data_IF_524113576576
#
_entry.id   IF_524113576576
#
_cell.length_a   1.000
_cell.length_b   1.000
_cell.length_c   1.000
_cell.angle_alpha   90.00
_cell.angle_beta   90.00
_cell.angle_gamma   90.00
#
_symmetry.space_group_name_H-M   'P 1'
#
loop_
_entity.id
_entity.type
_entity.pdbx_description
1 polymer ?
#
# COMPACT_ATOMS: atom_id res chain seq x y z
N UNK A 1 -14.75 -38.36 4.73
CA UNK A 1 -15.31 -37.32 4.05
C UNK A 1 -15.28 -35.68 4.69
N UNK A 2 -14.42 -35.19 4.18
CA UNK A 2 -14.30 -33.95 5.05
C UNK A 2 -15.05 -33.08 5.30
N UNK A 3 -15.47 -32.38 6.36
CA UNK A 3 -16.40 -31.62 6.96
C UNK A 3 -15.98 -30.13 7.03
N UNK A 4 -16.65 -29.58 6.17
CA UNK A 4 -16.20 -27.99 5.81
C UNK A 4 -17.56 -27.40 6.47
N UNK A 5 -17.58 -27.53 7.30
CA UNK A 5 -18.80 -26.68 8.05
C UNK A 5 -20.16 -26.79 8.09
N UNK A 6 -20.93 -27.88 8.68
CA UNK A 6 -22.24 -27.86 9.37
C UNK A 6 -23.39 -27.69 8.52
N UNK A 7 -23.18 -27.62 7.18
CA UNK A 7 -24.45 -27.35 6.04
C UNK A 7 -24.92 -28.90 5.61
N UNK A 8 -26.25 -28.98 6.30
CA UNK A 8 -26.83 -30.14 5.41
C UNK A 8 -28.12 -29.49 4.73
N UNK A 9 -28.38 -30.41 3.43
CA UNK A 9 -29.48 -29.95 2.55
C UNK A 9 -30.69 -31.00 2.68
N UNK A 10 -32.02 -30.32 3.60
CA UNK A 10 -32.90 -30.89 3.34
C UNK A 10 -33.82 -31.31 2.25
N UNK A 11 -33.65 -30.96 0.90
CA UNK A 11 -33.85 -31.35 -0.15
C UNK A 11 -34.62 -30.00 -0.31
N UNK A 12 -34.94 -29.89 -1.56
CA UNK A 12 -35.82 -28.81 -2.73
C UNK A 12 -34.67 -27.54 -2.12
N UNK A 13 -35.51 -25.96 -2.17
CA UNK A 13 -34.06 -24.69 -1.39
C UNK A 13 -34.04 -24.41 -0.26
N UNK A 14 -34.58 -25.55 0.73
CA UNK A 14 -33.88 -25.96 1.94
C UNK A 14 -33.13 -26.54 2.44
N UNK A 15 -31.74 -25.62 3.26
CA UNK A 15 -30.45 -25.82 4.11
C UNK A 15 -30.88 -25.58 5.48
N UNK A 16 -30.19 -26.56 6.00
CA UNK A 16 -29.21 -26.52 7.79
C UNK A 16 -28.18 -26.07 7.73
N UNK A 17 -28.19 -25.06 8.62
CA UNK A 17 -26.92 -24.27 8.93
C UNK A 17 -27.03 -23.96 10.84
N UNK A 18 -26.64 -24.39 11.55
CA UNK A 18 -26.62 -23.70 12.94
C UNK A 18 -28.05 -24.15 13.53
N UNK A 19 -28.38 -25.43 13.20
CA UNK A 19 -30.03 -25.76 13.64
C UNK A 19 -30.91 -24.85 12.94
N UNK A 20 -30.85 -23.49 11.76
CA UNK A 20 -31.81 -22.88 11.37
C UNK A 20 -32.10 -23.44 10.06
N UNK A 21 -32.81 -23.33 9.70
CA UNK A 21 -33.41 -23.87 8.27
C UNK A 21 -33.30 -22.64 7.24
N UNK A 22 -32.47 -21.88 6.51
CA UNK A 22 -32.46 -21.14 5.52
C UNK A 22 -32.66 -21.67 4.28
N UNK A 23 -33.62 -20.58 2.96
CA UNK A 23 -33.90 -20.94 1.84
C UNK A 23 -32.44 -20.91 1.05
N UNK A 24 -31.95 -21.39 -0.04
CA UNK A 24 -31.02 -21.55 -1.19
C UNK A 24 -30.79 -19.47 -1.07
N UNK A 25 -32.05 -18.74 -1.36
CA UNK A 25 -31.37 -17.64 -1.30
C UNK A 25 -30.71 -16.90 -0.20
N UNK A 26 -31.23 -16.64 1.29
CA UNK A 26 -30.95 -16.74 2.37
C UNK A 26 -29.64 -17.00 2.33
N UNK A 27 -28.68 -18.31 2.32
CA UNK A 27 -27.68 -18.71 2.59
C UNK A 27 -26.95 -18.06 1.74
N UNK A 28 -27.58 -17.98 0.11
CA UNK A 28 -26.32 -16.86 -0.44
C UNK A 28 -26.63 -15.40 -0.07
N UNK A 29 -27.47 -14.83 -0.15
CA UNK A 29 -27.11 -13.80 0.93
C UNK A 29 -26.33 -13.42 1.96
N UNK A 30 -26.56 -14.53 2.72
CA UNK A 30 -25.55 -14.89 4.20
C UNK A 30 -23.75 -15.06 3.39
N UNK A 31 -23.87 -15.40 2.64
CA UNK A 31 -22.43 -16.26 2.14
C UNK A 31 -21.83 -14.49 1.00
N UNK A 32 -22.40 -13.75 0.42
CA UNK A 32 -22.18 -12.68 -0.03
C UNK A 32 -22.00 -11.58 1.08
N UNK A 33 -22.48 -11.29 2.02
CA UNK A 33 -22.78 -10.68 3.33
C UNK A 33 -21.59 -10.94 3.83
N UNK A 34 -20.82 -12.00 3.77
CA UNK A 34 -19.29 -12.48 4.87
C UNK A 34 -18.29 -11.93 3.78
N UNK A 35 -18.86 -12.20 2.76
CA UNK A 35 -17.71 -12.14 1.42
C UNK A 35 -17.51 -9.87 1.49
N UNK A 36 -18.69 -9.62 1.39
CA UNK A 36 -19.16 -7.95 1.79
C UNK A 36 -18.01 -7.58 2.34
N UNK A 37 -18.10 -8.12 3.71
CA UNK A 37 -17.85 -7.74 4.95
C UNK A 37 -15.91 -8.14 5.14
N UNK A 38 -15.48 -9.17 3.97
CA UNK A 38 -14.89 -9.78 4.26
C UNK A 38 -13.01 -8.48 3.29
N UNK A 39 -14.07 -8.12 1.94
CA UNK A 39 -14.02 -7.27 1.04
C UNK A 39 -13.93 -5.76 1.80
N UNK A 40 -14.42 -5.20 2.64
CA UNK A 40 -14.44 -4.36 3.32
C UNK A 40 -13.19 -4.04 4.10
N UNK A 41 -13.00 -5.20 5.22
CA UNK A 41 -11.82 -5.39 5.80
C UNK A 41 -10.75 -5.15 4.77
N UNK A 42 -10.39 -5.35 3.70
CA UNK A 42 -9.07 -5.75 2.61
C UNK A 42 -8.73 -4.16 2.43
N UNK A 43 -10.31 -3.94 1.57
CA UNK A 43 -10.25 -2.46 1.77
C UNK A 43 -9.98 -1.64 2.44
N UNK A 44 -10.50 -1.04 4.18
CA UNK A 44 -9.87 -0.50 5.03
C UNK A 44 -8.60 -0.68 5.48
N UNK A 45 -7.70 -1.91 5.00
CA UNK A 45 -6.60 -1.94 5.09
C UNK A 45 -5.58 -1.53 4.40
N UNK A 46 -5.98 -1.56 2.98
CA UNK A 46 -5.39 -1.20 1.74
C UNK A 46 -5.64 0.67 1.58
N UNK A 47 -6.70 1.20 2.36
CA UNK A 47 -6.64 2.18 2.80
C UNK A 47 -5.51 2.83 3.54
N UNK A 48 -5.73 2.43 4.60
CA UNK A 48 -4.31 2.80 5.64
C UNK A 48 -2.79 2.84 4.96
N UNK A 49 -3.11 1.35 4.18
CA UNK A 49 -1.33 1.51 3.37
C UNK A 49 -0.99 3.14 2.29
N UNK A 50 -2.43 3.30 1.83
CA UNK A 50 -2.16 4.43 1.10
C UNK A 50 -1.73 5.62 1.66
N UNK A 51 -2.61 5.96 2.99
CA UNK A 51 -2.41 6.48 3.80
C UNK A 51 -0.95 7.23 4.72
N UNK A 52 -0.34 6.01 4.52
CA UNK A 52 1.04 5.21 5.11
C UNK A 52 2.13 6.13 3.91
N UNK A 53 1.63 5.29 2.93
CA UNK A 53 2.67 5.92 1.34
C UNK A 53 2.38 7.07 1.45
N UNK A 54 1.07 7.87 1.34
CA UNK A 54 1.19 9.62 1.07
C UNK A 54 1.97 10.09 1.90
N UNK A 55 1.88 9.43 3.53
CA UNK A 55 2.79 10.61 4.61
C UNK A 55 4.35 10.68 3.62
N UNK A 56 4.39 9.39 3.36
CA UNK A 56 5.84 8.91 3.20
C UNK A 56 6.39 9.73 1.97
N UNK A 57 5.49 9.81 0.82
CA UNK A 57 5.56 10.65 -0.28
C UNK A 57 5.93 12.66 0.15
N UNK A 58 5.26 12.79 1.08
CA UNK A 58 5.30 14.10 1.70
C UNK A 58 6.71 14.38 2.27
N UNK A 59 6.90 13.06 3.20
CA UNK A 59 8.20 13.69 3.90
C UNK A 59 9.47 13.27 3.10
N UNK A 60 9.21 12.67 1.70
CA UNK A 60 10.45 12.42 0.76
C UNK A 60 10.31 13.52 0.04
N UNK A 61 9.28 14.33 -0.33
CA UNK A 61 9.28 15.83 -1.15
C UNK A 61 9.57 16.52 0.00
N UNK A 62 9.61 16.34 1.02
CA UNK A 62 10.24 17.36 2.07
C UNK A 62 11.72 17.45 1.85
N UNK A 63 12.44 16.32 2.49
CA UNK A 63 13.59 15.90 1.77
C UNK A 63 14.11 16.57 0.51
N UNK A 64 13.75 16.29 -0.52
CA UNK A 64 13.83 16.56 -2.15
C UNK A 64 13.98 17.96 -1.93
N UNK A 65 13.64 18.60 -0.99
CA UNK A 65 13.41 19.93 -1.14
C UNK A 65 14.48 21.04 -0.32
N UNK A 66 14.95 20.30 0.93
CA UNK A 66 16.26 20.42 1.62
C UNK A 66 17.51 19.87 0.61
N UNK A 67 17.52 18.74 0.18
CA UNK A 67 18.60 18.70 -0.29
C UNK A 67 19.04 19.29 -1.49
N UNK A 68 17.94 19.91 -2.56
CA UNK A 68 18.12 20.83 -3.26
C UNK A 68 18.57 22.15 -3.05
N UNK A 69 18.14 22.64 -1.31
CA UNK A 69 18.45 23.76 -0.95
C UNK A 69 19.50 24.04 -0.56
N UNK A 70 20.41 22.84 0.00
CA UNK A 70 21.97 22.37 0.53
C UNK A 70 22.88 22.56 -0.81
N UNK A 71 22.42 21.56 -1.82
CA UNK A 71 23.11 22.01 -2.88
C UNK A 71 23.29 23.26 -3.13
N UNK A 72 21.98 24.13 -3.05
CA UNK A 72 22.27 25.03 -4.03
C UNK A 72 23.06 26.42 -3.05
N UNK A 73 23.55 25.93 -2.07
CA UNK A 73 24.59 26.53 -0.98
C UNK A 73 25.87 26.87 -1.80
N UNK A 74 26.05 26.10 -2.63
CA UNK A 74 27.48 25.15 -2.50
C UNK A 74 27.72 26.15 -3.59
N UNK A 75 27.30 26.66 -4.78
CA UNK A 75 27.96 27.60 -5.78
C UNK A 75 28.73 26.42 -6.75
N UNK A 76 28.68 25.54 -6.50
CA UNK A 76 29.68 24.66 -7.64
C UNK A 76 31.02 24.18 -6.20
N UNK A 77 31.51 25.36 -5.83
CA UNK A 77 32.42 24.80 -4.52
C UNK A 77 32.25 24.64 -3.61
N UNK A 78 32.49 23.73 -2.78
CA UNK A 78 32.69 23.96 -0.74
C UNK A 78 31.37 22.36 -0.62
N UNK A 79 31.59 22.40 0.79
CA UNK A 79 30.76 21.13 1.08
C UNK A 79 29.74 21.91 2.30
N UNK A 80 28.70 20.85 2.60
CA UNK A 80 27.72 21.14 3.26
C UNK A 80 27.01 20.05 3.96
N UNK A 81 26.94 20.08 5.05
CA UNK A 81 26.45 18.99 6.21
C UNK A 81 25.12 18.24 5.72
N UNK A 82 24.39 17.14 5.81
CA UNK A 82 23.52 16.87 5.30
C UNK A 82 22.72 17.04 6.94
N UNK A 83 21.65 17.43 6.97
CA UNK A 83 20.85 17.94 7.90
C UNK A 83 19.86 16.46 8.82
N UNK A 84 20.64 16.09 10.46
CA UNK A 84 20.25 15.24 10.75
C UNK A 84 18.75 14.15 10.14
N UNK A 85 17.53 15.26 9.97
CA UNK A 85 16.33 14.51 9.92
C UNK A 85 16.50 13.58 8.49
N UNK A 86 17.48 14.58 7.73
CA UNK A 86 17.54 13.70 6.30
C UNK A 86 18.40 12.48 6.49
N UNK A 87 19.31 12.50 7.49
CA UNK A 87 20.36 11.44 7.68
C UNK A 87 19.23 9.98 8.07
N UNK A 88 18.38 10.18 9.17
CA UNK A 88 17.59 9.69 10.00
C UNK A 88 16.67 9.17 8.36
N UNK A 89 15.99 9.92 7.96
CA UNK A 89 15.64 9.05 6.68
C UNK A 89 16.13 8.61 5.59
N UNK A 90 17.32 8.48 5.25
CA UNK A 90 17.75 7.38 4.08
C UNK A 90 18.17 6.69 5.15
N UNK A 91 18.49 6.61 6.58
CA UNK A 91 19.05 5.18 6.98
C UNK A 91 17.63 4.28 6.95
N UNK A 92 16.56 5.00 7.48
CA UNK A 92 15.20 3.98 7.39
C UNK A 92 14.56 3.78 6.43
N UNK A 93 15.05 4.21 5.43
CA UNK A 93 14.11 4.26 3.96
C UNK A 93 15.57 3.21 3.29
N UNK A 94 16.92 2.93 3.69
CA UNK A 94 17.62 2.40 2.81
C UNK A 94 18.10 3.31 1.24
N UNK A 95 17.92 4.80 1.28
CA UNK A 95 18.42 5.60 0.66
C UNK A 95 20.11 5.48 0.48
N UNK A 96 20.43 5.47 -0.23
CA UNK A 96 21.75 5.86 -0.58
C UNK A 96 22.19 7.31 -1.32
N UNK A 97 23.28 7.60 0.07
CA UNK A 97 23.81 9.18 -0.51
C UNK A 97 24.60 8.72 -1.39
N UNK A 98 25.37 9.99 -1.74
CA UNK A 98 26.45 10.34 -2.88
C UNK A 98 27.46 10.11 -1.82
N UNK A 99 28.33 9.39 -2.72
CA UNK A 99 29.74 9.45 -2.77
C UNK A 99 30.81 9.86 -3.40
N UNK A 100 31.62 10.22 -3.15
CA UNK A 100 32.59 11.00 -3.79
C UNK A 100 33.42 9.33 -4.54
N UNK A 101 34.57 9.75 -5.29
CA UNK A 101 35.15 8.41 -5.76
C UNK A 101 36.31 8.17 -4.73
N UNK A 102 36.90 9.34 -4.10
CA UNK A 102 37.74 9.41 -2.52
C UNK A 102 37.34 8.27 -1.56
N UNK A 103 35.76 8.79 -1.00
CA UNK A 103 35.55 7.96 0.08
C UNK A 103 35.07 6.62 -0.35
N UNK A 104 34.66 6.38 -1.60
CA UNK A 104 34.51 4.54 -1.54
C UNK A 104 35.75 4.18 -1.84
N UNK A 105 37.23 4.99 -2.03
CA UNK A 105 38.50 3.88 -1.98
C UNK A 105 39.30 4.37 -0.20
N UNK A 106 38.37 5.03 0.47
CA UNK A 106 39.44 5.38 1.52
C UNK A 106 38.05 5.22 3.09
N UNK A 107 37.70 4.14 2.88
CA UNK A 107 36.73 3.77 4.04
C UNK A 107 37.50 3.96 5.44
N UNK A 108 36.97 4.39 6.48
CA UNK A 108 37.90 4.62 7.63
C UNK A 108 39.06 5.36 7.72
N UNK A 109 39.17 6.67 7.00
CA UNK A 109 40.02 7.45 6.85
C UNK A 109 39.02 9.43 7.26
N UNK A 110 39.52 9.64 8.01
CA UNK A 110 39.13 11.44 7.84
C UNK A 110 39.02 12.09 7.02
N UNK A 111 37.43 12.42 6.35
CA UNK A 111 37.22 13.15 5.23
C UNK A 111 36.50 14.59 5.31
N UNK A 112 36.95 15.63 5.06
CA UNK A 112 36.32 16.58 5.48
C UNK A 112 36.07 17.06 7.15
N UNK A 113 37.02 16.83 7.91
CA UNK A 113 36.85 16.78 9.51
C UNK A 113 35.96 15.45 9.88
N UNK A 114 35.37 14.65 9.35
CA UNK A 114 34.63 13.49 9.77
C UNK A 114 35.25 12.19 9.63
N UNK A 115 34.99 11.22 10.40
CA UNK A 115 35.42 9.87 10.06
C UNK A 115 34.67 9.17 8.86
N UNK A 116 34.88 8.97 7.92
CA UNK A 116 33.94 7.97 7.03
C UNK A 116 33.81 6.75 7.70
N UNK A 117 32.63 6.32 7.63
CA UNK A 117 32.13 4.66 8.34
C UNK A 117 32.69 4.06 6.89
N UNK A 118 32.25 2.35 7.73
CA UNK A 118 32.64 1.40 6.94
C UNK A 118 32.35 1.09 5.89
N UNK A 119 31.49 1.82 5.17
CA UNK A 119 30.88 2.01 3.85
C UNK A 119 31.69 3.15 3.04
N UNK A 120 32.28 4.39 3.36
CA UNK A 120 32.95 4.93 3.15
C UNK A 120 31.54 6.60 2.94
N UNK A 121 30.62 6.70 3.82
CA UNK A 121 29.98 8.08 4.02
C UNK A 121 30.47 9.09 4.91
N UNK A 122 30.72 9.80 4.70
CA UNK A 122 30.22 10.96 5.75
C UNK A 122 29.28 11.69 5.31
N UNK A 123 28.97 12.29 6.25
CA UNK A 123 27.24 13.70 6.15
C UNK A 123 28.07 14.52 5.60
N UNK A 124 28.91 14.75 4.90
CA UNK A 124 29.30 16.26 4.38
C UNK A 124 29.97 16.50 2.98
N UNK A 125 28.69 16.77 2.28
CA UNK A 125 28.14 16.09 0.99
C UNK A 125 28.61 17.54 0.29
N UNK A 126 29.40 17.22 -0.73
CA UNK A 126 30.14 18.32 -2.20
C UNK A 126 28.49 18.22 -3.15
N UNK A 127 29.06 19.28 -3.87
CA UNK A 127 28.10 19.71 -5.36
C UNK A 127 27.43 18.39 -5.97
N UNK A 128 28.56 17.21 -6.32
CA UNK A 128 28.09 15.78 -7.31
C UNK A 128 27.75 15.45 -6.01
N UNK A 129 28.31 15.06 -4.81
CA UNK A 129 27.27 13.60 -3.97
C UNK A 129 25.90 14.94 -3.67
N UNK A 130 25.76 16.05 -3.24
CA UNK A 130 24.37 16.07 -3.01
C UNK A 130 23.50 15.56 -4.95
N UNK A 131 23.86 16.03 -5.69
CA UNK A 131 23.44 15.56 -7.29
C UNK A 131 23.24 13.79 -6.94
N UNK A 132 24.56 13.06 -6.54
CA UNK A 132 23.67 11.87 -6.42
C UNK A 132 22.77 11.31 -5.40
N UNK A 133 22.84 11.80 -4.19
CA UNK A 133 21.77 11.75 -3.35
C UNK A 133 20.28 12.59 -3.80
N UNK A 134 20.37 13.26 -4.25
CA UNK A 134 18.55 14.04 -4.86
C UNK A 134 18.79 12.61 -6.06
N UNK A 135 19.55 11.78 -6.77
CA UNK A 135 18.77 11.05 -7.99
C UNK A 135 18.66 10.03 -7.18
N UNK A 136 19.07 9.50 -6.01
CA UNK A 136 18.62 8.31 -5.40
C UNK A 136 17.39 8.83 -4.72
N UNK A 137 17.09 9.85 -4.52
CA UNK A 137 16.06 10.25 -3.56
C UNK A 137 14.49 10.58 -4.56
N UNK A 138 14.93 11.11 -5.97
CA UNK A 138 14.12 10.86 -6.85
C UNK A 138 13.66 9.43 -7.15
N UNK A 139 14.59 8.52 -7.45
CA UNK A 139 14.48 7.08 -7.80
C UNK A 139 13.19 6.77 -6.27
N UNK A 140 13.65 6.85 -5.25
CA UNK A 140 12.99 6.48 -3.83
C UNK A 140 11.20 7.04 -4.10
N UNK A 141 11.53 8.67 -4.82
CA UNK A 141 9.64 8.93 -4.67
C UNK A 141 9.56 8.04 -6.11
N UNK A 142 9.91 8.16 -7.04
CA UNK A 142 9.29 7.38 -8.52
C UNK A 142 8.75 6.09 -7.93
N UNK A 143 9.55 4.80 -7.18
CA UNK A 143 9.04 4.19 -6.57
C UNK A 143 7.77 3.70 -5.51
N UNK A 144 7.85 5.06 -5.01
CA UNK A 144 6.76 5.10 -3.80
C UNK A 144 5.37 5.55 -4.98
N UNK A 145 5.60 6.69 -5.86
CA UNK A 145 4.34 6.90 -6.86
C UNK A 145 3.93 5.43 -7.55
N UNK A 146 4.72 4.48 -8.09
CA UNK A 146 4.50 2.97 -8.29
C UNK A 146 4.15 2.28 -7.49
N UNK A 147 3.91 2.27 -6.25
CA UNK A 147 3.27 1.67 -5.21
C UNK A 147 2.17 2.29 -5.06
N UNK A 148 1.92 3.64 -5.22
CA UNK A 148 0.53 4.27 -4.68
C UNK A 148 -0.11 4.10 -6.26
N UNK A 149 0.01 3.90 -6.91
CA UNK A 149 -0.97 3.74 -8.46
C UNK A 149 -1.47 2.12 -8.46
N UNK A 150 -0.04 1.16 -7.65
CA UNK A 150 -0.47 -0.22 -7.46
C UNK A 150 -2.09 -0.39 -6.83
N UNK A 151 -1.06 0.26 -5.67
CA UNK A 151 -2.43 0.29 -4.32
C UNK A 151 -3.83 1.05 -4.83
N UNK A 152 -3.30 1.66 -5.75
CA UNK A 152 -5.42 2.49 -6.13
C UNK A 152 -6.03 1.67 -7.35
N UNK A 153 -5.34 0.74 -7.74
CA UNK A 153 -5.62 -0.35 -9.15
C UNK A 153 -6.13 -1.42 -7.93
N UNK A 154 -5.68 -1.71 -6.78
CA UNK A 154 -6.17 -2.68 -5.88
C UNK A 154 -7.47 -2.25 -4.92
N UNK A 155 -7.43 -0.99 -4.63
CA UNK A 155 -8.61 -0.48 -4.07
C UNK A 155 -9.62 -0.34 -5.02
N UNK A 156 -9.51 0.02 -6.05
CA UNK A 156 -10.68 0.04 -7.29
C UNK A 156 -10.95 -1.57 -7.36
N UNK A 157 -10.26 -2.41 -7.46
CA UNK A 157 -10.43 -3.79 -8.16
C UNK A 157 -11.79 -4.65 -6.57
N UNK A 158 -10.98 -4.21 -5.31
CA UNK A 158 -11.49 -4.53 -4.36
C UNK A 158 -13.01 -3.41 -3.85
N UNK A 159 -13.47 -2.27 -4.52
CA UNK A 159 -14.67 -1.90 -4.65
C UNK A 159 -15.03 -2.36 -5.39
N UNK A 160 -14.72 -2.69 -6.83
CA UNK A 160 -15.81 -3.61 -7.75
C UNK A 160 -16.08 -4.90 -7.75
N UNK A 161 -15.57 -5.18 -6.25
CA UNK A 161 -15.72 -7.06 -6.16
C UNK A 161 -16.81 -6.71 -5.14
N UNK A 162 -16.74 -5.78 -4.22
CA UNK A 162 -17.52 -5.59 -3.04
C UNK A 162 -19.09 -4.90 -3.78
N UNK A 163 -19.10 -4.40 -4.77
CA UNK A 163 -20.36 -3.78 -5.17
C UNK A 163 -20.73 -5.08 -6.16
N UNK A 164 -20.27 -5.92 -6.73
CA UNK A 164 -20.84 -6.94 -7.12
C UNK A 164 -21.11 -8.27 -6.31
N UNK A 165 -20.48 -8.50 -4.77
CA UNK A 165 -21.11 -8.96 -4.44
C UNK A 165 -22.52 -8.74 -3.55
N UNK A 166 -22.51 -7.32 -3.62
CA UNK A 166 -24.27 -6.20 -2.86
C UNK A 166 -24.91 -6.57 -3.84
N UNK A 167 -24.68 -6.86 -5.25
CA UNK A 167 -25.36 -6.76 -6.14
C UNK A 167 -26.29 -7.96 -6.55
N UNK A 168 -25.45 -9.26 -6.11
CA UNK A 168 -25.83 -10.95 -6.70
C UNK A 168 -26.87 -10.95 -5.44
N UNK A 169 -27.12 -10.72 -4.37
CA UNK A 169 -28.08 -10.72 -3.23
C UNK A 169 -29.27 -9.82 -3.95
N UNK A 170 -29.28 -8.92 -4.29
CA UNK A 170 -30.51 -8.10 -4.86
C UNK A 170 -30.99 -8.21 -5.88
N UNK A 171 -30.61 -9.29 -6.49
CA UNK A 171 -30.88 -9.42 -8.05
C UNK A 171 -31.36 -11.22 -8.00
N UNK A 172 -30.78 -11.97 -6.43
CA UNK A 172 -31.53 -13.17 -5.87
C UNK A 172 -32.62 -13.08 -5.93
N UNK A 173 -33.05 -12.15 -4.78
CA UNK A 173 -34.17 -11.68 -4.19
C UNK A 173 -34.93 -10.91 -5.16
N UNK A 174 -34.93 -9.98 -6.01
CA UNK A 174 -36.24 -10.02 -7.09
C UNK A 174 -36.58 -11.42 -7.85
N UNK A 175 -35.93 -11.91 -8.65
CA UNK A 175 -35.95 -13.11 -9.15
C UNK A 175 -36.91 -13.86 -7.92
N UNK A 176 -36.49 -14.19 -7.09
CA UNK A 176 -37.87 -15.07 -5.81
C UNK A 176 -38.92 -14.38 -5.80
N UNK A 177 -38.84 -13.24 -5.70
CA UNK A 177 -40.16 -12.36 -5.74
C UNK A 177 -41.43 -12.18 -6.42
N UNK A 178 -40.33 -12.65 -7.79
CA UNK A 178 -41.41 -12.53 -9.57
C UNK A 178 -41.45 -13.93 -9.24
N UNK A 179 -40.66 -15.22 -9.10
CA UNK A 179 -41.07 -16.51 -9.24
C UNK A 179 -42.36 -16.58 -7.89
N UNK A 180 -42.35 -16.17 -7.13
CA UNK A 180 -43.38 -16.15 -5.77
C UNK A 180 -44.73 -15.82 -6.36
N UNK A 181 -44.80 -14.53 -7.50
CA UNK A 181 -45.40 -13.34 -7.65
C UNK A 181 -46.41 -14.23 -9.14
N UNK A 182 -45.44 -15.25 -9.53
CA UNK A 182 -45.98 -16.03 -10.76
C UNK A 182 -46.67 -17.39 -10.59
N UNK A 183 -46.25 -17.58 -9.06
CA UNK A 183 -46.79 -18.90 -8.39
C UNK A 183 -47.94 -18.73 -8.18
N UNK A 184 -48.15 -17.20 -7.39
CA UNK A 184 -49.41 -16.67 -6.67
C UNK A 184 -50.66 -16.42 -7.69
N UNK A 185 -50.16 -15.81 -8.76
CA UNK A 185 -50.74 -15.27 -9.79
C UNK A 185 -51.59 -16.40 -10.65
N UNK A 186 -50.79 -18.15 -10.51
CA UNK A 186 -50.81 -19.14 -10.97
C UNK A 186 -52.61 -20.01 -9.82
N UNK A 187 -52.77 -19.67 -9.06
CA UNK A 187 -53.49 -20.04 -7.83
C UNK A 187 -54.76 -19.26 -8.01
#
# INVERSE_FOLDING_TARGET
MENIGGISSLGGDKFQINNQVMSLAELIMFLEIERANNLEQQLADELQSMAALNNLLKQANAMLSIARTEKGKLEGEGNSTMPPEMIDFFEKNDIQQGLSKYDKEHKGVPHSGLYLDSDGYDFCQNSDEWETSIENLKAFIDGLNSRSQLEMIRISSLMKKRDESLTLPSNTNSNIHQTNQGILGKI
#
